data_IF_311520878016
#
_entry.id   IF_311520878016
#
_cell.length_a   1.000
_cell.length_b   1.000
_cell.length_c   1.000
_cell.angle_alpha   90.00
_cell.angle_beta   90.00
_cell.angle_gamma   90.00
#
_symmetry.space_group_name_H-M   'P 1'
#
loop_
_entity.id
_entity.type
_entity.pdbx_description
1 polymer ?
#
# COMPACT_ATOMS: atom_id res chain seq x y z
N UNK A 1 8.61 -20.82 -28.28
CA UNK A 1 9.27 -19.43 -28.22
C UNK A 1 9.45 -19.15 -26.29
N UNK A 2 10.18 -18.72 -25.59
CA UNK A 2 10.20 -18.77 -24.55
C UNK A 2 9.22 -17.16 -24.31
N UNK A 3 8.70 -17.54 -23.28
CA UNK A 3 7.75 -16.06 -23.03
C UNK A 3 8.48 -15.57 -22.13
N UNK A 4 8.39 -14.46 -21.88
CA UNK A 4 8.97 -13.43 -20.70
C UNK A 4 8.46 -13.95 -19.07
N UNK A 5 6.85 -14.28 -19.27
CA UNK A 5 6.17 -14.66 -18.45
C UNK A 5 6.16 -16.13 -17.79
N UNK A 6 7.22 -16.59 -18.14
CA UNK A 6 7.62 -18.18 -17.01
C UNK A 6 8.77 -17.51 -16.16
N UNK A 7 9.39 -16.35 -16.12
CA UNK A 7 10.70 -16.01 -15.65
C UNK A 7 9.73 -15.51 -14.09
N UNK A 8 10.55 -15.77 -13.30
CA UNK A 8 10.47 -14.81 -11.69
C UNK A 8 10.41 -13.92 -11.93
N UNK A 9 9.67 -12.83 -10.84
CA UNK A 9 9.82 -11.41 -10.21
C UNK A 9 10.60 -10.83 -10.51
N UNK A 10 11.57 -11.46 -9.53
CA UNK A 10 13.24 -10.82 -9.41
C UNK A 10 13.97 -10.56 -10.73
N UNK A 11 13.82 -11.70 -11.56
CA UNK A 11 14.54 -11.67 -12.81
C UNK A 11 13.66 -10.57 -14.08
N UNK A 12 12.41 -10.73 -14.33
CA UNK A 12 11.78 -9.29 -15.09
C UNK A 12 11.93 -8.16 -14.68
N UNK A 13 12.00 -8.13 -13.16
CA UNK A 13 12.79 -6.50 -12.69
C UNK A 13 13.99 -6.67 -13.12
N UNK A 14 14.61 -7.57 -12.93
CA UNK A 14 16.41 -7.17 -13.63
C UNK A 14 16.93 -6.34 -14.88
N UNK A 15 15.83 -7.71 -15.81
CA UNK A 15 15.51 -7.11 -17.20
C UNK A 15 15.01 -5.74 -17.19
N UNK A 16 14.11 -5.16 -16.99
CA UNK A 16 13.57 -3.95 -16.56
C UNK A 16 14.11 -3.14 -16.20
N UNK A 17 15.15 -3.43 -15.57
CA UNK A 17 16.44 -2.29 -14.73
C UNK A 17 17.69 -2.15 -15.91
N UNK A 18 17.53 -2.85 -17.17
CA UNK A 18 18.56 -3.03 -17.92
C UNK A 18 18.47 -1.55 -18.68
N UNK A 19 19.47 -0.58 -19.27
CA UNK A 19 19.83 0.38 -19.89
C UNK A 19 19.24 0.46 -21.34
N UNK A 20 19.50 -0.97 -22.02
CA UNK A 20 19.16 -1.55 -23.01
C UNK A 20 17.37 -0.96 -23.70
N UNK A 21 16.93 -1.09 -22.68
CA UNK A 21 15.24 -1.25 -22.46
C UNK A 21 14.79 -0.02 -22.37
N UNK A 22 14.17 1.38 -22.94
CA UNK A 22 13.80 2.19 -22.91
C UNK A 22 12.18 2.39 -22.23
N UNK A 23 11.43 3.50 -21.65
CA UNK A 23 10.64 3.27 -21.24
C UNK A 23 9.04 3.52 -22.32
N UNK A 24 9.73 3.90 -23.42
CA UNK A 24 8.99 3.62 -24.94
C UNK A 24 9.27 2.06 -25.60
N UNK A 25 9.92 1.49 -25.00
CA UNK A 25 10.48 -0.55 -25.59
C UNK A 25 9.43 -1.23 -24.98
N UNK A 26 9.17 -0.51 -23.13
CA UNK A 26 8.73 -1.18 -22.16
C UNK A 26 7.35 -0.43 -22.41
N UNK A 27 6.62 -0.76 -22.88
CA UNK A 27 4.79 -1.22 -23.35
C UNK A 27 4.19 -2.48 -22.54
N UNK A 28 5.02 -2.98 -21.47
CA UNK A 28 4.55 -4.31 -20.85
C UNK A 28 3.00 -4.10 -20.67
N UNK A 29 3.01 -3.09 -19.94
CA UNK A 29 1.31 -2.77 -19.32
C UNK A 29 0.69 -3.00 -19.96
N UNK A 30 0.81 -3.13 -21.42
CA UNK A 30 -0.28 -2.87 -22.59
C UNK A 30 -0.27 -4.45 -23.61
N UNK A 31 1.07 -5.41 -22.63
CA UNK A 31 0.89 -7.15 -23.12
C UNK A 31 0.48 -8.14 -22.20
N UNK A 32 0.53 -7.78 -20.66
CA UNK A 32 -0.29 -9.12 -20.14
C UNK A 32 -0.32 -8.34 -18.35
N UNK A 33 -1.84 -8.54 -17.83
CA UNK A 33 -2.43 -7.29 -16.29
C UNK A 33 -0.92 -8.26 -15.44
N UNK A 34 -0.33 -9.35 -15.36
CA UNK A 34 0.66 -9.73 -14.58
C UNK A 34 1.72 -8.32 -14.81
N UNK A 35 2.40 -8.03 -15.62
CA UNK A 35 3.43 -7.33 -16.02
C UNK A 35 3.44 -5.62 -15.57
N UNK A 36 2.00 -5.60 -15.45
CA UNK A 36 0.87 -4.52 -15.06
C UNK A 36 1.38 -4.10 -13.98
N UNK A 37 0.65 -5.13 -12.82
CA UNK A 37 0.78 -5.39 -11.52
C UNK A 37 1.73 -5.24 -11.12
N UNK A 38 2.60 -5.95 -11.43
CA UNK A 38 3.92 -6.07 -11.15
C UNK A 38 4.80 -4.65 -11.37
N UNK A 39 4.42 -4.27 -12.73
CA UNK A 39 5.09 -2.46 -12.55
C UNK A 39 4.38 -0.92 -11.73
N UNK A 40 3.27 -1.27 -11.56
CA UNK A 40 2.69 -0.47 -10.63
C UNK A 40 2.43 -0.85 -9.12
N UNK A 41 2.84 -1.99 -8.71
CA UNK A 41 3.46 -2.12 -7.48
C UNK A 41 4.83 -1.91 -7.40
N UNK A 42 5.46 -2.03 -7.76
CA UNK A 42 6.82 -1.92 -7.55
C UNK A 42 7.48 -0.76 -7.74
N UNK A 43 7.45 0.55 -6.77
CA UNK A 43 7.43 1.77 -6.80
C UNK A 43 8.68 2.43 -6.91
N UNK A 44 9.91 1.26 -6.64
CA UNK A 44 11.59 0.86 -7.19
C UNK A 44 11.37 1.27 -8.13
N UNK A 45 10.92 0.47 -9.15
CA UNK A 45 11.33 0.70 -10.92
C UNK A 45 10.75 1.86 -11.84
N UNK A 46 9.58 2.41 -11.43
CA UNK A 46 9.45 4.00 -11.65
C UNK A 46 10.21 4.78 -10.89
N UNK A 47 10.78 4.55 -9.67
CA UNK A 47 11.82 5.76 -9.56
C UNK A 47 12.89 5.53 -9.85
N UNK A 48 13.45 4.56 -10.43
CA UNK A 48 14.78 4.44 -11.05
C UNK A 48 14.52 4.82 -12.73
N UNK A 49 12.98 4.53 -13.20
CA UNK A 49 13.03 4.73 -14.95
C UNK A 49 13.12 6.46 -15.14
N UNK A 50 12.55 7.17 -14.04
CA UNK A 50 12.24 8.50 -13.73
C UNK A 50 13.38 9.23 -13.71
N UNK A 51 14.39 8.64 -12.58
CA UNK A 51 15.90 9.11 -12.36
C UNK A 51 16.76 8.73 -13.75
N UNK A 52 16.71 7.74 -14.48
CA UNK A 52 17.43 8.15 -15.79
C UNK A 52 16.47 8.60 -17.23
N UNK A 53 15.44 9.01 -17.14
CA UNK A 53 15.27 10.33 -18.09
C UNK A 53 15.41 11.57 -17.72
N UNK A 54 15.83 11.71 -15.94
CA UNK A 54 16.86 13.01 -15.74
C UNK A 54 17.65 13.26 -16.09
N UNK A 55 18.79 12.07 -16.86
CA UNK A 55 20.29 12.03 -17.03
C UNK A 55 20.59 11.91 -17.87
N UNK A 56 19.53 12.10 -19.10
CA UNK A 56 19.44 11.93 -20.45
C UNK A 56 19.33 13.67 -21.22
N UNK A 57 19.50 14.56 -20.64
CA UNK A 57 19.63 15.77 -20.90
C UNK A 57 20.79 16.65 -21.04
N UNK A 58 21.62 16.14 -21.51
CA UNK A 58 22.72 17.66 -21.77
C UNK A 58 24.32 17.34 -21.74
N UNK A 59 25.10 16.46 -22.64
CA UNK A 59 25.77 16.34 -23.33
C UNK A 59 27.20 16.39 -22.29
N UNK A 60 27.27 16.67 -21.54
CA UNK A 60 28.35 16.88 -20.45
C UNK A 60 28.81 15.60 -19.03
N UNK A 61 28.21 14.43 -19.41
CA UNK A 61 27.56 13.29 -18.45
C UNK A 61 28.15 12.23 -17.92
N UNK A 62 28.97 12.02 -18.93
CA UNK A 62 30.14 10.61 -18.56
C UNK A 62 30.01 10.90 -17.35
N UNK A 63 30.96 11.47 -16.43
CA UNK A 63 31.34 11.71 -15.28
C UNK A 63 30.76 11.84 -14.16
N UNK A 64 29.71 13.24 -14.48
CA UNK A 64 28.46 12.93 -13.94
C UNK A 64 27.61 11.65 -13.47
N UNK A 65 27.26 10.94 -14.18
CA UNK A 65 26.91 9.95 -14.50
C UNK A 65 27.27 8.76 -14.15
N UNK A 66 28.54 8.90 -13.97
CA UNK A 66 29.68 7.83 -12.96
C UNK A 66 29.30 8.36 -11.55
N UNK A 67 29.36 9.72 -11.03
CA UNK A 67 29.30 10.00 -9.82
C UNK A 67 27.67 9.56 -9.13
N UNK A 68 26.89 10.00 -9.91
CA UNK A 68 25.15 9.67 -10.31
C UNK A 68 25.31 8.24 -9.38
N UNK A 69 25.35 7.36 -10.82
CA UNK A 69 25.48 5.72 -10.36
C UNK A 69 26.04 5.45 -9.13
N UNK A 70 27.06 5.98 -8.57
CA UNK A 70 27.80 5.45 -7.36
C UNK A 70 26.62 6.72 -6.51
N UNK A 71 26.26 7.29 -6.26
CA UNK A 71 25.70 8.12 -5.34
C UNK A 71 24.28 7.46 -5.26
N UNK A 72 23.86 7.05 -6.76
CA UNK A 72 22.34 6.16 -6.69
C UNK A 72 22.71 4.50 -5.75
N UNK A 73 23.56 3.90 -6.16
CA UNK A 73 23.83 3.02 -5.58
C UNK A 73 24.45 2.29 -3.97
N UNK A 74 24.92 3.46 -4.06
CA UNK A 74 25.16 4.16 -2.27
C UNK A 74 23.66 4.25 -2.20
N UNK A 75 22.96 5.21 -1.91
CA UNK A 75 21.35 5.48 -2.02
C UNK A 75 20.30 3.76 -1.97
N UNK A 76 20.61 3.32 -2.57
CA UNK A 76 20.08 1.97 -2.52
C UNK A 76 20.61 0.88 -1.50
N UNK A 77 22.31 1.06 -1.52
CA UNK A 77 22.59 0.14 0.00
C UNK A 77 22.02 0.67 1.01
N UNK A 78 22.33 2.14 1.28
CA UNK A 78 21.35 3.17 2.31
C UNK A 78 20.03 2.89 2.98
N UNK A 79 19.49 2.33 1.75
CA UNK A 79 17.92 2.28 1.66
C UNK A 79 17.89 0.44 1.81
N UNK A 80 18.53 -0.28 1.41
CA UNK A 80 18.50 -1.66 1.91
C UNK A 80 18.93 -2.28 3.23
N UNK A 81 19.79 -1.34 3.75
CA UNK A 81 20.65 -1.55 4.97
C UNK A 81 19.34 -0.88 6.14
N UNK A 82 18.80 0.06 5.88
CA UNK A 82 17.60 0.60 6.59
C UNK A 82 16.16 -0.43 6.29
N UNK A 83 15.99 -1.33 4.85
CA UNK A 83 15.06 -2.23 5.14
C UNK A 83 15.08 -3.69 5.24
N UNK A 84 16.18 -4.40 5.69
CA UNK A 84 17.28 -5.27 5.94
C UNK A 84 17.11 -5.16 7.53
N UNK A 85 16.98 -3.95 8.03
CA UNK A 85 16.80 -3.89 9.74
C UNK A 85 15.77 -4.66 10.13
N UNK A 86 15.72 -5.64 11.02
CA UNK A 86 14.48 -6.22 11.25
C UNK A 86 13.37 -4.87 11.65
N UNK A 87 11.93 -4.41 10.87
CA UNK A 87 11.23 -3.57 11.64
C UNK A 87 11.51 -4.22 12.76
N UNK A 88 11.40 -3.26 14.35
CA UNK A 88 10.97 -3.82 15.03
C UNK A 88 9.60 -4.00 15.21
N UNK A 89 9.66 -5.52 15.60
CA UNK A 89 8.78 -6.41 15.64
C UNK A 89 7.50 -5.61 16.52
N UNK A 90 6.38 -4.97 16.08
CA UNK A 90 6.11 -4.05 16.50
C UNK A 90 4.58 -5.24 17.67
N UNK A 91 4.28 -4.68 18.32
CA UNK A 91 3.58 -5.68 19.40
C UNK A 91 1.84 -5.44 18.70
N UNK A 92 1.53 -6.67 18.83
CA UNK A 92 0.49 -6.05 17.91
C UNK A 92 -0.51 -5.45 18.71
N UNK A 93 -1.27 -4.34 17.68
CA UNK A 93 -2.20 -3.61 18.86
C UNK A 93 -3.95 -4.23 19.27
N UNK A 94 -3.68 -3.91 20.26
CA UNK A 94 -4.73 -4.77 20.99
C UNK A 94 -6.02 -3.45 20.90
N UNK A 95 -7.17 -3.87 20.52
CA UNK A 95 -8.42 -3.14 20.62
C UNK A 95 -8.85 -2.46 22.16
N UNK A 96 -9.22 -1.94 22.13
CA UNK A 96 -10.38 -1.36 23.33
C UNK A 96 -11.69 -2.08 23.25
N UNK A 97 -12.27 -2.23 24.53
CA UNK A 97 -13.29 -3.61 24.81
C UNK A 97 -14.76 -2.83 23.91
N UNK A 98 -14.66 -1.75 23.69
CA UNK A 98 -16.15 -0.96 23.11
C UNK A 98 -16.03 -1.14 21.63
N UNK A 99 -14.69 -1.19 20.89
CA UNK A 99 -14.85 -0.91 19.32
C UNK A 99 -15.60 -1.53 18.47
N UNK A 100 -16.64 -0.82 17.87
CA UNK A 100 -17.71 -1.38 17.30
C UNK A 100 -17.09 -1.68 15.75
N UNK A 101 -16.35 -1.16 15.46
CA UNK A 101 -15.44 -1.70 14.01
C UNK A 101 -14.32 -1.91 13.99
N UNK A 102 -13.98 -2.58 13.03
CA UNK A 102 -13.01 -3.85 12.67
C UNK A 102 -12.28 -3.06 11.15
N UNK A 103 -10.53 -3.42 11.17
CA UNK A 103 -10.20 -3.62 9.94
C UNK A 103 -10.73 -4.98 8.94
N UNK A 104 -10.94 -3.92 8.06
CA UNK A 104 -11.39 -4.82 6.59
C UNK A 104 -13.19 -4.86 6.80
N UNK A 105 -13.83 -4.01 7.88
CA UNK A 105 -15.21 -3.53 7.87
C UNK A 105 -15.45 -2.30 7.07
N UNK A 106 -16.53 -2.26 5.80
CA UNK A 106 -17.01 -1.38 4.99
C UNK A 106 -18.10 -0.51 5.63
N UNK A 107 -17.50 0.60 6.03
CA UNK A 107 -18.48 1.91 6.32
C UNK A 107 -18.46 2.89 5.62
N UNK A 108 -20.07 3.50 6.10
CA UNK A 108 -19.91 4.94 5.79
C UNK A 108 -20.83 6.08 6.31
N UNK A 109 -20.55 7.57 6.14
CA UNK A 109 -20.66 8.29 6.98
C UNK A 109 -21.89 8.44 7.33
N UNK A 110 -22.32 8.82 8.83
CA UNK A 110 -23.96 9.17 9.18
C UNK A 110 -24.26 10.18 8.33
N UNK A 111 -23.30 11.22 8.55
CA UNK A 111 -23.89 12.64 7.65
C UNK A 111 -24.15 13.05 6.32
N UNK A 112 -22.90 11.70 5.75
CA UNK A 112 -22.31 12.28 4.61
C UNK A 112 -22.63 10.81 3.62
N UNK A 113 -23.91 10.16 3.29
CA UNK A 113 -23.68 8.76 3.06
C UNK A 113 -23.16 8.67 1.99
N UNK A 114 -23.21 9.31 1.17
CA UNK A 114 -22.28 9.14 -0.42
C UNK A 114 -20.21 8.62 0.08
N UNK A 115 -19.88 8.87 0.70
CA UNK A 115 -18.72 8.61 1.60
C UNK A 115 -18.83 7.12 2.06
N UNK A 116 -18.07 6.13 1.31
CA UNK A 116 -18.45 4.86 1.96
C UNK A 116 -17.23 4.50 1.57
N UNK A 117 -16.19 3.90 2.11
CA UNK A 117 -14.90 3.23 2.74
C UNK A 117 -14.57 1.90 3.75
N UNK A 118 -13.16 1.73 3.30
CA UNK A 118 -12.78 0.20 4.02
C UNK A 118 -12.06 0.77 5.92
N UNK A 119 -12.03 0.41 6.17
CA UNK A 119 -11.44 0.49 7.30
C UNK A 119 -9.77 -0.35 6.91
N UNK A 120 -8.55 0.36 7.32
CA UNK A 120 -7.47 0.07 7.13
C UNK A 120 -6.36 0.39 8.41
N UNK A 121 -7.11 0.58 9.23
CA UNK A 121 -6.92 0.74 10.56
C UNK A 121 -7.48 1.76 11.68
N UNK A 122 -6.84 2.16 12.93
CA UNK A 122 -7.01 3.14 13.75
C UNK A 122 -6.21 3.30 14.76
N UNK A 123 -6.42 4.24 15.47
CA UNK A 123 -5.71 4.69 16.74
C UNK A 123 -6.62 4.92 18.14
N UNK A 124 -5.97 4.72 19.18
CA UNK A 124 -6.48 4.66 20.49
C UNK A 124 -6.45 6.43 20.64
N UNK A 125 -8.19 6.41 21.59
CA UNK A 125 -7.57 7.55 21.94
C UNK A 125 -6.21 7.40 23.03
N UNK A 126 -5.91 9.24 23.26
CA UNK A 126 -4.92 9.07 24.14
C UNK A 126 -4.91 10.10 24.88
N UNK A 127 -4.31 10.91 25.73
CA UNK A 127 -3.83 12.13 26.81
C UNK A 127 -3.13 12.66 25.97
N UNK A 128 -3.30 13.48 25.45
CA UNK A 128 -2.06 14.99 24.79
C UNK A 128 -2.12 15.72 26.40
N UNK A 129 -1.08 15.66 26.80
CA UNK A 129 -0.36 16.76 28.28
C UNK A 129 -1.52 17.29 29.45
N UNK A 130 -2.26 15.85 29.91
CA UNK A 130 -2.71 16.12 30.72
C UNK A 130 -4.30 16.59 30.88
N UNK A 131 -4.43 17.49 29.50
CA UNK A 131 -5.66 18.52 29.26
C UNK A 131 -6.35 17.82 27.95
N UNK A 132 -5.92 17.50 27.15
CA UNK A 132 -7.10 17.02 26.20
C UNK A 132 -6.56 15.79 25.34
N UNK A 133 -8.02 14.88 25.48
CA UNK A 133 -8.10 13.67 24.73
C UNK A 133 -8.39 13.95 23.02
N UNK A 134 -7.41 13.27 22.63
CA UNK A 134 -7.64 13.29 21.52
C UNK A 134 -8.21 11.42 21.48
N UNK A 135 -9.82 11.80 20.52
CA UNK A 135 -10.65 10.95 20.45
C UNK A 135 -10.04 9.92 19.65
N UNK A 136 -10.34 8.67 19.69
CA UNK A 136 -9.79 7.53 18.94
C UNK A 136 -10.25 8.18 17.39
N UNK A 137 -9.81 7.06 16.31
CA UNK A 137 -10.22 7.82 14.83
C UNK A 137 -9.96 6.36 14.25
N UNK A 138 -10.45 5.71 13.32
CA UNK A 138 -10.76 4.83 12.59
C UNK A 138 -9.99 5.53 11.10
N UNK A 139 -8.84 4.63 10.39
CA UNK A 139 -8.52 5.43 9.07
C UNK A 139 -9.20 4.60 8.39
N UNK A 140 -9.87 5.22 6.80
CA UNK A 140 -10.61 4.65 6.11
C UNK A 140 -10.62 4.88 5.00
N UNK A 141 -10.37 4.46 3.83
CA UNK A 141 -9.66 4.33 2.51
C UNK A 141 -11.48 3.95 1.30
N UNK A 142 -11.43 5.08 0.80
CA UNK A 142 -12.81 5.58 0.22
C UNK A 142 -11.88 4.71 -1.26
N UNK A 143 -13.38 4.76 -2.37
CA UNK A 143 -13.75 4.38 -3.29
C UNK A 143 -12.71 5.21 -4.66
N UNK A 144 -12.48 6.56 -3.94
CA UNK A 144 -11.84 7.52 -4.18
C UNK A 144 -10.37 7.19 -4.91
N UNK A 145 -9.65 6.29 -4.32
CA UNK A 145 -8.61 6.36 -3.69
C UNK A 145 -8.10 7.63 -2.07
N UNK A 146 -8.96 7.76 -1.81
CA UNK A 146 -7.96 9.04 -0.39
C UNK A 146 -8.60 8.03 0.40
N UNK A 147 -7.79 8.72 2.03
CA UNK A 147 -7.61 8.05 2.79
C UNK A 147 -8.24 9.48 4.15
N UNK A 148 -9.20 9.02 4.69
CA UNK A 148 -9.79 9.71 5.59
C UNK A 148 -9.42 9.11 7.15
N UNK A 149 -10.16 10.06 7.89
CA UNK A 149 -9.95 9.85 9.24
C UNK A 149 -11.07 9.92 9.89
N UNK A 150 -11.58 9.06 10.85
CA UNK A 150 -13.28 9.58 11.55
C UNK A 150 -13.55 9.12 12.76
N UNK A 151 -14.10 10.13 13.71
CA UNK A 151 -14.50 9.30 15.22
C UNK A 151 -15.82 8.17 14.74
N UNK A 152 -15.44 6.79 15.99
CA UNK A 152 -16.70 5.90 15.70
C UNK A 152 -18.09 6.65 15.68
N UNK A 153 -18.27 7.98 16.50
CA UNK A 153 -19.51 8.44 16.35
C UNK A 153 -20.11 8.62 15.18
N UNK A 154 -19.10 8.69 14.06
CA UNK A 154 -19.86 9.17 12.71
C UNK A 154 -20.14 8.21 11.56
N UNK A 155 -19.48 6.62 12.13
CA UNK A 155 -19.71 5.66 11.03
C UNK A 155 -20.78 5.41 11.64
N UNK A 156 -21.10 4.39 10.50
CA UNK A 156 -22.00 3.06 10.76
C UNK A 156 -21.51 2.07 9.71
N UNK A 157 -21.84 1.18 9.66
CA UNK A 157 -21.99 0.00 8.90
C UNK A 157 -22.58 -0.21 7.65
N UNK A 158 -21.67 -0.19 6.52
CA UNK A 158 -22.21 -0.29 5.02
C UNK A 158 -22.91 -1.78 4.99
N UNK A 159 -23.41 -1.60 4.44
CA UNK A 159 -24.40 -2.98 3.49
C UNK A 159 -23.94 -2.96 1.73
N UNK A 160 -22.69 -3.20 2.03
CA UNK A 160 -22.00 -2.70 0.35
C UNK A 160 -22.38 -4.61 0.15
N UNK A 161 -22.39 -5.56 -0.77
CA UNK A 161 -22.14 -6.34 -1.42
C UNK A 161 -21.06 -6.44 -3.01
N UNK A 162 -20.82 -5.30 -3.11
CA UNK A 162 -19.86 -5.28 -4.42
C UNK A 162 -18.39 -4.42 -3.97
N UNK A 163 -17.41 -5.51 -3.96
CA UNK A 163 -15.92 -4.84 -3.98
C UNK A 163 -15.99 -3.23 -4.82
N UNK A 164 -15.41 -2.51 -3.53
CA UNK A 164 -14.71 -1.05 -4.23
C UNK A 164 -14.13 -1.24 -5.90
N UNK A 165 -14.00 -0.29 -7.00
CA UNK A 165 -12.86 -0.30 -7.96
C UNK A 165 -12.00 0.79 -7.44
N UNK A 166 -11.13 0.09 -6.74
CA UNK A 166 -10.36 0.81 -6.06
C UNK A 166 -9.29 -0.28 -5.96
N UNK A 167 -8.14 0.14 -6.81
CA UNK A 167 -6.71 -0.94 -6.87
C UNK A 167 -5.46 -0.46 -5.47
N UNK A 168 -6.10 0.32 -5.08
CA UNK A 168 -5.22 0.64 -3.53
C UNK A 168 -5.47 0.03 -2.67
N UNK A 169 -6.71 -0.82 -2.43
CA UNK A 169 -6.82 -1.49 -1.24
C UNK A 169 -6.22 -2.98 -1.53
N UNK A 170 -5.82 -3.75 -2.62
CA UNK A 170 -4.79 -4.63 -2.62
C UNK A 170 -3.49 -4.71 -1.77
N UNK A 171 -2.91 -3.09 -1.57
CA UNK A 171 -2.04 -2.93 -0.55
C UNK A 171 -2.53 -3.72 0.68
N UNK A 172 -3.51 -3.39 1.19
CA UNK A 172 -3.94 -3.75 2.55
C UNK A 172 -4.95 -5.11 2.61
N UNK A 173 -5.48 -5.74 1.74
CA UNK A 173 -6.47 -6.57 1.69
C UNK A 173 -6.57 -7.76 0.36
N UNK A 174 -6.07 -8.76 0.88
CA UNK A 174 -5.97 -10.35 -0.41
C UNK A 174 -7.15 -10.66 -0.87
N UNK A 175 -7.97 -10.57 0.07
CA UNK A 175 -9.48 -10.78 -0.90
C UNK A 175 -10.26 -9.78 -0.38
N UNK A 176 -12.24 -9.97 -1.04
CA UNK A 176 -13.05 -9.60 -0.78
C UNK A 176 -13.99 -10.50 -0.47
N UNK A 177 -15.08 -10.41 1.18
CA UNK A 177 -15.78 -11.39 1.16
C UNK A 177 -17.17 -11.23 1.48
N UNK A 178 -17.75 -11.48 0.72
CA UNK A 178 -19.76 -10.68 0.58
C UNK A 178 -19.75 -9.64 1.13
N UNK A 179 -19.71 -9.28 2.26
CA UNK A 179 -19.49 -7.72 2.96
C UNK A 179 -18.41 -7.22 3.76
N UNK A 180 -17.02 -7.78 3.44
CA UNK A 180 -15.94 -7.17 4.22
C UNK A 180 -15.03 -7.51 3.48
N UNK A 181 -13.61 -7.03 3.78
CA UNK A 181 -12.51 -7.24 3.20
C UNK A 181 -11.19 -8.12 4.45
N UNK A 182 -11.13 -8.90 4.01
CA UNK A 182 -9.45 -9.72 4.41
C UNK A 182 -8.31 -9.18 4.35
N UNK A 183 -8.00 -8.67 5.64
CA UNK A 183 -6.75 -8.56 5.38
C UNK A 183 -5.37 -9.03 5.22
N UNK A 184 -4.17 -8.70 4.57
CA UNK A 184 -3.82 -9.29 3.88
C UNK A 184 -2.53 -9.61 5.08
N UNK A 185 -1.16 -10.03 5.14
CA UNK A 185 -0.24 -10.32 5.99
C UNK A 185 0.03 -9.89 7.13
N UNK A 186 0.26 -8.15 6.41
CA UNK A 186 1.05 -7.49 6.93
C UNK A 186 -0.34 -6.93 7.98
N UNK A 187 -1.38 -6.12 7.45
CA UNK A 187 -2.89 -5.77 8.92
C UNK A 187 -2.96 -7.07 9.80
N UNK A 188 -2.96 -8.44 9.13
CA UNK A 188 -3.25 -9.53 10.12
C UNK A 188 -2.25 -9.19 11.24
N UNK A 189 -0.87 -9.36 10.95
CA UNK A 189 -0.13 -9.21 11.69
C UNK A 189 -0.22 -7.97 12.86
N UNK A 190 -0.46 -6.76 12.65
CA UNK A 190 -0.97 -5.86 13.24
C UNK A 190 -1.87 -5.71 13.84
N UNK A 191 -3.26 -5.96 13.33
CA UNK A 191 -4.10 -6.28 14.27
C UNK A 191 -4.97 -7.90 14.37
N UNK A 192 -4.17 -8.32 14.96
CA UNK A 192 -4.34 -9.66 14.68
C UNK A 192 -6.46 -10.32 15.33
N UNK A 193 -6.82 -9.31 16.16
CA UNK A 193 -7.84 -9.29 17.18
C UNK A 193 -9.13 -8.94 15.68
N UNK A 194 -8.85 -7.90 14.90
CA UNK A 194 -9.49 -7.41 13.95
C UNK A 194 -10.09 -8.87 13.52
N UNK A 195 -9.46 -9.47 12.97
CA UNK A 195 -9.51 -10.95 11.85
C UNK A 195 -10.45 -11.64 12.36
N UNK A 196 -10.48 -12.01 14.06
CA UNK A 196 -11.27 -12.94 14.82
C UNK A 196 -12.39 -12.17 14.84
N UNK A 197 -12.67 -10.70 14.85
CA UNK A 197 -14.26 -10.04 14.80
C UNK A 197 -14.83 -10.14 13.62
N UNK A 198 -13.96 -10.22 12.47
CA UNK A 198 -14.39 -10.30 11.44
C UNK A 198 -15.30 -11.73 11.38
N UNK A 199 -14.72 -12.45 11.41
CA UNK A 199 -15.40 -13.99 11.49
C UNK A 199 -16.27 -14.55 12.17
N UNK A 200 -16.62 -13.67 13.66
CA UNK A 200 -17.42 -13.96 14.67
C UNK A 200 -18.87 -12.89 14.15
N UNK A 201 -18.51 -11.78 12.97
CA UNK A 201 -20.06 -11.06 12.47
C UNK A 201 -19.67 -10.07 11.30
N UNK A 202 -19.52 -11.21 10.68
CA UNK A 202 -19.61 -11.54 9.29
C UNK A 202 -20.66 -12.28 8.73
#
# INVERSE_FOLDING_TARGET
MATISFLGEDMILHILRTNDISIKDVNFSSTCKHFRDMIESSNSCWRWKCCQRIISVGSEEASRREILLDDLQKMEEEISKFYEKPKPKRRPIRRWPEMKFAVGMIVKLIDVPKIEGVIIGWRSPYLRNDSYIVWGSYAVVGENNKLYYFEEARLCKAERRKPFNNNTLGKYFCRFEDNHYVPNEMLANDYPLDISYLSNNS
#
